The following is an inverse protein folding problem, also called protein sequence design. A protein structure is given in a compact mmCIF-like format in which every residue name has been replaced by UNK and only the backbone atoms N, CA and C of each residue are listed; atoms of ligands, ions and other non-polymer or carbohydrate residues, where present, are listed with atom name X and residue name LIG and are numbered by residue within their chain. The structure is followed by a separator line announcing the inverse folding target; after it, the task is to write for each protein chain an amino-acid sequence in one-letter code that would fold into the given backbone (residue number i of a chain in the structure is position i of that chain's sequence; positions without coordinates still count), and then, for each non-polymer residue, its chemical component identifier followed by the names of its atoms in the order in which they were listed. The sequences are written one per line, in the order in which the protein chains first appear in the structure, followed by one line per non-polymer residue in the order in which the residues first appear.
data_IF_792604140681
#
_entry.id   IF_792604140681
#
_cell.length_a   1.000
_cell.length_b   1.000
_cell.length_c   1.000
_cell.angle_alpha   90.00
_cell.angle_beta   90.00
_cell.angle_gamma   90.00
#
_symmetry.space_group_name_H-M   'P 1'
#
loop_
_entity.id
_entity.type
_entity.pdbx_description
1 polymer ?
#
# COMPACT_ATOMS: atom_id res chain seq x y z
N UNK A 1 4.17 21.72 24.95
CA UNK A 1 4.40 20.35 24.79
C UNK A 1 4.83 19.87 23.17
N UNK A 2 6.17 19.84 22.76
CA UNK A 2 6.30 19.80 21.26
C UNK A 2 6.43 18.34 21.72
N UNK A 3 5.84 17.45 20.89
CA UNK A 3 5.61 16.44 20.41
C UNK A 3 7.19 16.15 19.34
N UNK A 4 8.66 16.18 19.45
CA UNK A 4 9.16 15.84 19.11
C UNK A 4 9.08 14.40 18.23
N UNK A 5 9.10 14.49 16.77
CA UNK A 5 8.63 13.22 15.88
C UNK A 5 10.32 12.86 16.44
N UNK A 6 10.36 11.11 16.90
CA UNK A 6 11.47 10.44 17.22
C UNK A 6 11.81 10.07 15.22
N UNK A 7 13.39 10.27 15.14
CA UNK A 7 13.43 9.60 14.45
C UNK A 7 13.03 7.88 14.15
N UNK A 8 12.62 7.23 13.22
CA UNK A 8 12.10 6.13 12.75
C UNK A 8 13.52 4.91 13.47
N UNK A 9 13.57 4.11 13.80
CA UNK A 9 14.73 3.42 14.18
C UNK A 9 14.90 2.88 12.92
N UNK A 10 15.79 2.58 12.45
CA UNK A 10 16.34 2.03 10.96
C UNK A 10 16.39 0.59 11.16
N UNK A 11 15.49 0.62 9.76
CA UNK A 11 14.83 -0.62 9.63
C UNK A 11 15.70 -1.88 9.47
N UNK A 12 15.16 -3.10 10.54
CA UNK A 12 16.76 -3.90 10.77
C UNK A 12 17.46 -4.42 9.93
N UNK A 13 16.44 -4.49 8.34
CA UNK A 13 17.18 -4.97 6.90
C UNK A 13 17.89 -4.63 6.79
N UNK A 14 18.35 -3.27 6.61
CA UNK A 14 18.72 -2.97 5.41
C UNK A 14 18.46 -2.78 3.37
N UNK A 15 17.15 -3.05 3.64
CA UNK A 15 16.24 -3.84 3.04
C UNK A 15 16.77 -3.43 1.60
N UNK A 16 16.81 -4.19 0.42
CA UNK A 16 16.51 -4.03 -0.82
C UNK A 16 15.52 -2.56 -1.18
N UNK A 17 15.60 -1.56 -1.80
CA UNK A 17 14.15 -0.83 -2.25
C UNK A 17 13.36 -1.82 -3.24
N UNK A 18 11.87 -1.65 -2.90
CA UNK A 18 10.70 -2.68 -3.03
C UNK A 18 9.62 -1.82 -3.16
N UNK A 19 8.82 -2.34 -3.77
CA UNK A 19 7.48 -1.86 -3.83
C UNK A 19 6.26 -3.35 -3.40
N UNK A 20 6.00 -2.64 -2.53
CA UNK A 20 4.13 -3.44 -2.46
C UNK A 20 3.05 -3.24 -2.55
N UNK A 21 2.49 -3.73 -3.84
CA UNK A 21 1.18 -3.12 -3.79
C UNK A 21 0.23 -4.17 -3.33
N UNK A 22 -0.48 -3.61 -2.16
CA UNK A 22 -1.64 -4.17 -1.68
C UNK A 22 -3.05 -3.91 -1.93
N UNK A 23 -4.47 -5.28 -2.29
CA UNK A 23 -5.49 -4.70 -2.76
C UNK A 23 -6.09 -5.35 -2.03
N UNK A 24 -7.26 -5.12 -0.83
CA UNK A 24 -8.01 -5.46 -0.32
C UNK A 24 -9.55 -5.56 -0.68
N UNK A 25 -9.88 -6.91 -0.20
CA UNK A 25 -11.03 -7.41 -1.14
C UNK A 25 -11.67 -7.68 -0.05
N UNK A 26 -13.30 -7.36 -0.30
CA UNK A 26 -14.54 -7.91 0.69
C UNK A 26 -14.80 -9.29 0.15
N UNK A 27 -14.54 -10.02 0.74
CA UNK A 27 -14.32 -11.87 0.28
C UNK A 27 -15.89 -11.96 -0.20
N UNK A 28 -16.46 -11.70 1.02
CA UNK A 28 -18.44 -12.40 0.70
C UNK A 28 -18.89 -11.60 -0.41
N UNK A 29 -18.62 -10.65 -0.97
CA UNK A 29 -18.80 -9.71 -2.50
C UNK A 29 -17.99 -10.16 -3.47
N UNK A 30 -17.06 -10.95 -3.43
CA UNK A 30 -15.93 -10.97 -4.68
C UNK A 30 -15.48 -9.45 -4.72
N UNK A 31 -15.38 -8.99 -3.96
CA UNK A 31 -14.98 -7.60 -4.78
C UNK A 31 -13.56 -6.65 -3.73
N UNK A 32 -13.09 -6.23 -4.74
CA UNK A 32 -12.31 -5.42 -4.94
C UNK A 32 -11.79 -3.74 -4.26
N UNK A 33 -12.56 -4.02 -2.88
CA UNK A 33 -12.82 -2.04 -2.21
C UNK A 33 -11.79 -1.31 -2.43
N UNK A 34 -10.52 -1.85 -2.10
CA UNK A 34 -9.48 -0.77 -2.17
C UNK A 34 -7.88 -0.98 -2.46
N UNK A 35 -7.11 -0.24 -2.91
CA UNK A 35 -5.38 -0.24 -3.10
C UNK A 35 -4.64 0.76 -2.34
N UNK A 36 -3.34 0.21 -1.89
CA UNK A 36 -2.51 1.05 -1.75
C UNK A 36 -1.36 0.58 -2.20
N UNK A 37 0.04 1.65 -2.02
CA UNK A 37 0.98 0.90 -2.26
C UNK A 37 2.29 1.28 -0.60
N UNK A 38 2.78 0.24 -0.62
CA UNK A 38 3.93 0.92 0.43
C UNK A 38 5.29 0.60 -0.44
N UNK A 39 5.79 1.50 -0.31
CA UNK A 39 7.44 2.01 -0.69
C UNK A 39 8.35 1.78 0.47
N UNK A 40 9.51 0.94 0.79
CA UNK A 40 10.61 0.96 1.09
C UNK A 40 11.76 1.63 -0.12
N UNK A 41 12.63 2.14 0.67
CA UNK A 41 13.50 2.70 -0.02
C UNK A 41 14.46 2.67 1.02
N UNK A 42 16.09 2.95 0.94
CA UNK A 42 17.24 2.91 2.46
C UNK A 42 16.87 3.66 3.62
N UNK A 43 16.23 4.61 3.32
CA UNK A 43 15.87 5.83 3.98
C UNK A 43 15.16 5.86 4.99
N UNK A 44 13.29 5.16 4.14
CA UNK A 44 12.21 5.69 4.81
C UNK A 44 11.21 4.30 3.97
N UNK A 45 10.57 4.17 4.98
CA UNK A 45 9.08 3.34 4.48
C UNK A 45 7.67 4.30 4.46
N UNK A 46 6.79 4.43 3.30
CA UNK A 46 6.25 5.21 2.66
C UNK A 46 4.93 4.51 2.34
N UNK A 47 4.01 4.76 3.17
CA UNK A 47 2.41 4.45 2.54
C UNK A 47 1.66 5.35 1.85
N UNK A 48 1.36 5.21 0.93
CA UNK A 48 0.37 5.92 -0.39
C UNK A 48 -0.67 4.72 -0.39
N UNK A 49 -1.74 5.73 0.15
CA UNK A 49 -3.15 5.02 0.57
C UNK A 49 -3.99 6.34 0.29
N UNK A 50 -3.67 6.00 -1.73
CA UNK A 50 -5.27 6.73 -2.06
C UNK A 50 -6.57 6.91 -2.00
N UNK A 51 -7.53 8.30 -1.27
CA UNK A 51 -8.54 7.77 -0.62
C UNK A 51 -8.75 6.89 -0.03
N UNK A 52 -7.83 6.26 1.22
CA UNK A 52 -7.57 5.72 1.91
C UNK A 52 -7.68 6.49 3.54
N UNK A 53 -8.24 5.28 4.55
CA UNK A 53 -8.65 5.94 5.74
C UNK A 53 -8.20 4.82 6.49
N UNK A 54 -6.73 4.31 6.52
CA UNK A 54 -6.36 4.01 7.51
C UNK A 54 -5.75 5.07 8.44
N UNK A 55 -5.79 5.25 10.01
CA UNK A 55 -5.24 5.88 10.55
C UNK A 55 -4.63 4.97 12.05
N UNK A 56 -3.56 5.35 12.50
CA UNK A 56 -2.93 4.82 13.27
C UNK A 56 -2.07 6.27 14.20
N UNK A 57 -2.16 6.42 15.45
CA UNK A 57 -1.83 7.41 16.68
C UNK A 57 -0.65 7.83 15.89
N UNK A 58 0.16 6.61 15.87
CA UNK A 58 1.82 6.60 15.92
C UNK A 58 2.35 6.72 14.35
N UNK A 59 1.51 6.80 13.92
CA UNK A 59 2.08 7.50 12.27
C UNK A 59 1.83 8.68 11.62
N UNK A 60 2.95 9.35 11.23
CA UNK A 60 2.35 11.03 10.88
C UNK A 60 2.29 10.78 9.14
N UNK A 61 0.99 10.86 8.78
CA UNK A 61 0.40 11.15 7.60
C UNK A 61 -0.14 12.49 7.26
N UNK A 62 0.14 12.91 6.01
CA UNK A 62 0.03 14.37 4.87
C UNK A 62 -0.50 13.84 3.88
N UNK A 63 -2.37 14.20 3.64
CA UNK A 63 -2.79 13.54 2.39
C UNK A 63 -2.87 12.09 2.15
N UNK A 64 -2.35 11.57 1.39
CA UNK A 64 -2.69 10.18 1.36
C UNK A 64 -1.12 9.22 1.53
N UNK A 65 -0.30 9.98 2.28
CA UNK A 65 1.13 9.85 2.26
C UNK A 65 1.42 9.74 4.00
N UNK A 66 1.68 8.64 4.67
CA UNK A 66 1.92 7.87 5.89
C UNK A 66 3.63 7.79 5.46
N UNK A 67 4.82 8.71 5.93
CA UNK A 67 5.99 8.39 6.68
C UNK A 67 6.58 7.35 7.38
N UNK A 68 7.42 6.86 7.33
CA UNK A 68 8.27 6.24 8.53
C UNK A 68 7.40 4.99 9.33
N UNK A 69 6.96 4.42 7.84
CA UNK A 69 6.34 2.96 8.61
C UNK A 69 7.06 1.77 9.66
N UNK A 70 7.14 2.15 10.74
CA UNK A 70 7.77 1.04 11.53
C UNK A 70 7.07 -0.46 10.79
N UNK A 71 7.91 -1.73 10.85
CA UNK A 71 7.60 -2.93 10.49
C UNK A 71 6.08 -3.38 11.37
N UNK A 72 6.06 -2.49 12.23
CA UNK A 72 4.58 -2.90 13.22
C UNK A 72 3.48 -1.97 12.34
N UNK A 73 3.98 -0.67 11.93
CA UNK A 73 2.54 0.10 12.03
C UNK A 73 2.33 -0.76 10.25
N UNK A 74 3.60 -1.04 9.59
CA UNK A 74 3.05 -2.02 8.11
C UNK A 74 1.99 -2.91 8.34
N UNK A 75 2.19 -3.58 9.28
CA UNK A 75 1.44 -4.61 9.58
C UNK A 75 -0.02 -4.68 10.24
N UNK A 76 0.11 -3.28 10.91
CA UNK A 76 -1.20 -3.18 10.99
C UNK A 76 -1.92 -2.37 10.20
N UNK A 77 -1.32 -1.90 8.72
CA UNK A 77 -1.87 -1.33 7.74
C UNK A 77 -2.23 -2.54 6.81
N UNK A 78 -1.51 -3.49 7.11
CA UNK A 78 -1.61 -4.75 5.64
C UNK A 78 -2.82 -5.90 7.00
N UNK A 79 -2.74 -5.75 8.16
CA UNK A 79 -3.83 -6.30 8.64
C UNK A 79 -5.28 -5.81 9.20
N UNK A 80 -5.18 -4.47 8.26
CA UNK A 80 -6.40 -3.82 9.01
C UNK A 80 -8.02 -4.44 8.53
N UNK A 81 -8.73 -4.88 9.45
CA UNK A 81 -10.15 -5.32 9.69
C UNK A 81 -11.67 -4.27 9.43
N UNK A 82 -10.83 -2.96 8.79
CA UNK A 82 -12.10 -2.35 8.30
C UNK A 82 -11.73 -1.42 7.70
N UNK A 83 -12.11 -1.60 6.33
CA UNK A 83 -12.43 -0.12 5.61
C UNK A 83 -13.99 -0.12 5.47
N UNK A 84 -14.94 -0.57 5.43
CA UNK A 84 -16.43 -0.67 6.01
C UNK A 84 -16.97 -0.98 7.01
N UNK A 85 -17.70 -0.37 7.62
CA UNK A 85 -18.51 -1.08 8.81
C UNK A 85 -19.20 -2.83 9.00
N UNK A 86 -18.38 -3.59 8.86
CA UNK A 86 -19.33 -5.43 9.10
C UNK A 86 -17.89 -6.09 9.28
N UNK A 87 -18.89 -7.32 10.20
CA UNK A 87 -18.09 -8.56 10.38
C UNK A 87 -17.54 -9.07 8.86
N UNK A 88 -16.67 -8.36 8.00
CA UNK A 88 -16.43 -8.66 6.11
C UNK A 88 -15.36 -9.28 6.37
N UNK A 89 -15.47 -10.41 6.04
CA UNK A 89 -14.27 -11.23 5.68
C UNK A 89 -13.66 -10.40 4.54
N UNK A 90 -12.15 -9.75 4.81
CA UNK A 90 -11.09 -9.49 4.07
C UNK A 90 -9.77 -10.09 4.01
N UNK A 91 -9.85 -10.22 2.42
CA UNK A 91 -8.36 -11.04 1.56
C UNK A 91 -7.78 -10.07 1.29
N UNK A 92 -6.59 -9.83 1.64
CA UNK A 92 -5.21 -8.86 1.45
C UNK A 92 -4.67 -10.00 0.39
N UNK A 93 -4.43 -8.94 -0.72
CA UNK A 93 -3.94 -9.70 -2.02
C UNK A 93 -2.37 -8.72 -2.19
N UNK A 94 -1.35 -8.96 -2.13
CA UNK A 94 -0.28 -8.39 -1.86
C UNK A 94 0.77 -8.98 -3.10
N UNK A 95 1.24 -7.66 -3.94
CA UNK A 95 1.98 -8.17 -4.81
C UNK A 95 3.05 -7.20 -4.55
N UNK A 96 4.73 -7.99 -4.97
CA UNK A 96 5.51 -7.52 -4.14
C UNK A 96 7.35 -7.68 -5.13
N UNK A 97 7.51 -6.55 -5.49
CA UNK A 97 8.67 -6.56 -6.42
C UNK A 97 10.34 -6.20 -6.01
N UNK A 98 11.52 -5.87 -5.85
CA UNK A 98 12.70 -4.84 -5.44
C UNK A 98 12.69 -4.34 -6.78
N UNK A 99 13.40 -3.19 -6.72
CA UNK A 99 13.18 -1.91 -7.63
C UNK A 99 14.59 -1.01 -7.37
N UNK A 100 15.34 -0.81 -8.35
CA UNK A 100 16.41 -0.07 -7.77
C UNK A 100 15.99 1.17 -6.71
N UNK A 101 16.82 1.61 -5.83
CA UNK A 101 16.75 2.89 -5.31
C UNK A 101 15.79 3.81 -5.78
N UNK A 102 16.60 4.19 -6.91
CA UNK A 102 16.41 5.48 -7.94
C UNK A 102 14.47 5.53 -8.26
N UNK A 103 14.02 3.83 -8.32
CA UNK A 103 12.36 3.84 -8.45
C UNK A 103 11.69 4.60 -7.50
N UNK A 104 12.50 3.52 -6.32
CA UNK A 104 11.71 3.36 -4.92
C UNK A 104 11.88 4.97 -4.63
N UNK A 105 12.57 5.67 -4.69
CA UNK A 105 12.79 7.33 -4.57
C UNK A 105 11.64 7.94 -5.52
N UNK A 106 11.56 7.98 -6.64
CA UNK A 106 10.72 8.39 -7.56
C UNK A 106 9.28 8.16 -7.31
N UNK A 107 9.05 6.94 -6.72
CA UNK A 107 7.62 6.94 -6.57
C UNK A 107 7.41 7.81 -4.74
N UNK A 108 8.48 7.89 -4.12
CA UNK A 108 7.85 8.39 -3.02
C UNK A 108 7.61 9.95 -3.44
N UNK A 109 8.17 10.43 -4.15
CA UNK A 109 8.14 11.92 -4.78
C UNK A 109 6.89 12.07 -5.58
N UNK A 110 6.49 11.29 -6.46
CA UNK A 110 5.63 11.31 -7.15
C UNK A 110 4.49 11.17 -5.90
N UNK A 111 4.32 10.56 -4.49
CA UNK A 111 2.81 10.08 -4.01
C UNK A 111 3.24 11.22 -3.19
N UNK A 112 4.34 12.28 -2.79
CA UNK A 112 4.32 13.14 -2.21
C UNK A 112 3.77 14.85 -2.86
N UNK A 113 3.82 14.69 -4.27
CA UNK A 113 3.50 15.81 -5.06
C UNK A 113 2.03 15.69 -5.43
N UNK A 114 1.32 14.66 -4.54
CA UNK A 114 -0.05 14.73 -5.06
C UNK A 114 -1.20 15.02 -4.19
N UNK A 115 -2.04 15.82 -4.51
CA UNK A 115 -2.81 15.90 -3.65
C UNK A 115 -4.28 14.99 -3.13
N UNK A 116 -4.86 15.04 -2.30
CA UNK A 116 -5.55 13.66 -1.52
C UNK A 116 -6.24 13.38 -2.92
N UNK A 117 -6.75 12.01 -2.62
CA UNK A 117 -8.37 11.39 -3.49
C UNK A 117 -9.19 11.69 -2.93
N UNK A 118 -10.51 11.29 -3.78
CA UNK A 118 -11.64 10.94 -2.51
C UNK A 118 -12.04 9.59 -2.52
N UNK A 119 -12.61 8.71 -1.87
CA UNK A 119 -12.97 7.78 -1.76
C UNK A 119 -13.12 7.00 -2.87
N UNK A 120 -12.68 5.50 -3.59
CA UNK A 120 -13.14 5.34 -4.77
C UNK A 120 -11.69 5.75 -6.07
N UNK A 121 -10.59 6.58 -5.64
CA UNK A 121 -9.71 7.38 -6.34
C UNK A 121 -8.80 6.25 -5.93
N UNK A 122 -8.71 5.34 -5.33
CA UNK A 122 -7.40 4.11 -4.60
C UNK A 122 -6.44 3.91 -5.86
N UNK A 123 -7.27 3.08 -6.85
CA UNK A 123 -6.91 2.49 -7.67
C UNK A 123 -6.13 3.03 -8.97
N UNK A 124 -6.91 4.65 -9.47
CA UNK A 124 -6.72 5.61 -10.65
C UNK A 124 -5.10 6.40 -9.91
N UNK A 125 -5.10 6.42 -7.98
CA UNK A 125 -4.39 7.19 -7.67
C UNK A 125 -2.69 5.76 -7.85
N UNK A 126 -2.92 4.75 -7.42
CA UNK A 126 -1.78 3.76 -7.75
C UNK A 126 -1.95 3.37 -9.15
N UNK A 127 -2.28 2.99 -9.97
CA UNK A 127 -1.48 2.74 -11.46
C UNK A 127 -1.35 3.77 -12.26
N UNK A 128 -1.39 5.64 -11.65
CA UNK A 128 -1.06 6.75 -12.93
C UNK A 128 -0.07 6.53 -12.00
N UNK A 129 0.33 6.43 -10.52
CA UNK A 129 1.92 6.63 -9.67
C UNK A 129 2.61 5.53 -10.74
N UNK A 130 2.42 3.97 -10.41
CA UNK A 130 3.00 2.85 -11.04
C UNK A 130 3.72 3.23 -12.67
N UNK A 131 2.59 3.49 -13.71
CA UNK A 131 3.03 3.60 -14.94
C UNK A 131 4.21 4.79 -15.02
N UNK A 132 4.27 5.47 -14.39
CA UNK A 132 5.96 6.54 -14.18
C UNK A 132 6.90 6.06 -13.87
N UNK A 133 7.15 4.93 -13.45
CA UNK A 133 8.23 3.99 -12.71
C UNK A 133 8.70 3.10 -14.14
N UNK A 134 9.81 3.38 -13.79
CA UNK A 134 10.54 2.25 -14.67
C UNK A 134 10.19 0.79 -14.65
N UNK A 135 9.95 0.04 -15.32
CA UNK A 135 10.10 -1.14 -15.02
C UNK A 135 8.17 -1.76 -15.47
N UNK A 136 7.10 -0.28 -14.84
CA UNK A 136 5.77 -0.62 -15.00
C UNK A 136 4.92 0.46 -15.87
N UNK A 137 5.30 0.80 -17.06
CA UNK A 137 5.11 1.17 -18.06
C UNK A 137 4.17 0.98 -18.90
N UNK A 138 3.98 -0.20 -18.49
CA UNK A 138 2.49 -1.38 -19.49
C UNK A 138 1.23 -1.31 -18.28
N UNK A 139 1.57 -1.11 -17.13
CA UNK A 139 0.77 -0.67 -16.06
C UNK A 139 -0.47 0.09 -16.69
N UNK A 140 -1.84 -0.11 -17.36
CA UNK A 140 -2.74 0.57 -17.67
C UNK A 140 -3.55 1.38 -16.38
N UNK A 141 -4.07 2.73 -16.63
CA UNK A 141 -4.36 3.33 -15.65
C UNK A 141 -6.06 3.11 -15.60
N UNK A 142 -6.08 2.54 -14.33
CA UNK A 142 -7.61 1.99 -13.86
C UNK A 142 -8.14 3.20 -12.86
N UNK A 143 -9.46 3.62 -12.83
CA UNK A 143 -10.55 3.41 -11.71
C UNK A 143 -10.77 2.23 -10.70
N UNK A 144 -10.87 1.30 -11.31
CA UNK A 144 -11.24 -0.61 -10.87
C UNK A 144 -10.08 -1.33 -9.95
N UNK A 145 -10.39 -1.92 -8.98
CA UNK A 145 -9.45 -2.21 -8.19
C UNK A 145 -9.44 -3.53 -8.47
N UNK A 146 -9.94 -4.90 -9.21
CA UNK A 146 -10.48 -5.67 -10.15
C UNK A 146 -9.28 -5.78 -11.27
N UNK A 147 -9.43 -4.97 -12.05
CA UNK A 147 -8.49 -4.40 -13.17
C UNK A 147 -7.02 -3.85 -12.84
N UNK A 148 -6.56 -3.59 -12.07
CA UNK A 148 -5.45 -3.59 -11.44
C UNK A 148 -4.89 -4.77 -10.81
N UNK A 149 -5.85 -5.46 -10.20
CA UNK A 149 -5.20 -7.00 -9.34
C UNK A 149 -5.29 -7.81 -11.17
N UNK A 150 -5.79 -7.97 -12.30
CA UNK A 150 -5.63 -8.37 -13.12
C UNK A 150 -4.32 -8.11 -13.99
N UNK A 151 -3.80 -6.85 -14.09
CA UNK A 151 -2.16 -6.59 -14.60
C UNK A 151 -1.27 -6.77 -13.70
N UNK A 152 -1.52 -6.89 -12.54
CA UNK A 152 -0.35 -7.42 -11.28
C UNK A 152 -0.29 -9.05 -11.52
N UNK A 153 -1.65 -9.62 -11.42
CA UNK A 153 -1.37 -11.35 -12.08
C UNK A 153 -0.67 -11.66 -13.13
N UNK A 154 -0.96 -10.74 -14.09
CA UNK A 154 -0.57 -11.13 -15.44
C UNK A 154 0.55 -10.98 -15.47
N UNK A 155 1.35 -10.41 -14.93
CA UNK A 155 3.15 -9.80 -14.77
C UNK A 155 3.66 -10.95 -13.43
N UNK A 156 5.39 -11.47 -14.64
CA UNK A 156 6.04 -12.95 -13.84
C UNK A 156 6.96 -12.07 -12.70
N UNK A 157 7.27 -10.60 -12.68
CA UNK A 157 8.40 -10.21 -12.02
C UNK A 157 7.87 -9.82 -10.89
N UNK A 158 7.03 -9.80 -10.48
CA UNK A 158 5.87 -9.95 -9.02
C UNK A 158 5.75 -11.16 -8.38
N UNK A 159 6.38 -10.99 -7.20
CA UNK A 159 5.74 -12.09 -6.09
C UNK A 159 4.60 -12.06 -5.30
N UNK A 160 3.63 -13.09 -5.65
CA UNK A 160 2.27 -12.35 -5.56
C UNK A 160 2.35 -13.18 -3.54
N UNK A 161 1.14 -12.73 -2.94
CA UNK A 161 0.44 -13.96 -1.73
C UNK A 161 -0.91 -13.21 -1.16
N UNK A 162 -1.67 -13.88 -0.86
CA UNK A 162 -2.94 -13.50 -0.16
C UNK A 162 -2.94 -13.83 1.19
N UNK A 163 -3.59 -13.18 2.35
CA UNK A 163 -3.99 -13.70 3.70
C UNK A 163 -5.15 -13.67 3.78
N UNK A 164 -5.92 -14.12 4.32
CA UNK A 164 -7.27 -14.46 4.86
C UNK A 164 -7.38 -13.84 6.40
N UNK A 165 -7.91 -12.52 6.02
CA UNK A 165 -7.72 -11.91 7.50
C UNK A 165 -9.11 -12.24 8.49
N UNK A 166 -9.96 -12.49 7.69
CA UNK A 166 -11.37 -13.01 8.68
C UNK A 166 -11.33 -14.65 9.51
N UNK A 167 -10.10 -15.16 9.07
CA UNK A 167 -9.77 -16.01 9.37
C UNK A 167 -8.54 -16.07 10.59
N UNK A 168 -7.92 -15.06 10.64
CA UNK A 168 -6.69 -14.53 11.15
C UNK A 168 -7.25 -14.11 12.95
N UNK A 169 -8.29 -13.58 12.59
CA UNK A 169 -9.12 -12.79 13.45
C UNK A 169 -9.78 -13.60 14.39
N UNK A 170 -10.55 -15.18 13.84
CA UNK A 170 -11.22 -15.93 14.52
C UNK A 170 -10.47 -16.53 15.57
N UNK A 171 -9.05 -16.51 15.07
CA UNK A 171 -8.35 -17.64 16.05
C UNK A 171 -7.66 -16.40 17.32
N UNK A 172 -8.04 -15.64 17.25
CA UNK A 172 -6.84 -14.76 18.00
C UNK A 172 -8.15 -14.35 19.47
#
# INVERSE_FOLDING_TARGET
MGLSAQPAAPYPDGGASRLRIALFEVDSLDFMLHSGLIIHTPEDRVLYDPGGYWADPRAVRRYDVTRGLSPELEESYLSRQSLVSGPDFWKLHLWETEVPDAVARQAVEIAEARTPYVFGGCSYGVTSLLRQLPGFEDIRVTFVPAELAAQLRARNDLRYSVRDLGAEAQEA
#
